data_IF_517379576519
#
_entry.id   IF_517379576519
#
_cell.length_a   1.000
_cell.length_b   1.000
_cell.length_c   1.000
_cell.angle_alpha   90.00
_cell.angle_beta   90.00
_cell.angle_gamma   90.00
#
_symmetry.space_group_name_H-M   'P 1'
#
loop_
_entity.id
_entity.type
_entity.pdbx_description
1 polymer ?
#
# COMPACT_ATOMS: atom_id res chain seq x y z
N UNK A 1 60.13 23.53 11.73
CA UNK A 1 61.45 22.74 12.57
C UNK A 1 60.62 21.70 13.39
N UNK A 2 59.90 21.00 13.64
CA UNK A 2 60.30 19.68 12.88
C UNK A 2 58.82 18.90 12.38
N UNK A 3 58.67 18.16 11.31
CA UNK A 3 57.35 17.39 10.88
C UNK A 3 57.72 16.19 11.57
N UNK A 4 56.92 15.89 12.09
CA UNK A 4 56.67 14.03 12.63
C UNK A 4 55.62 13.32 11.39
N UNK A 5 56.75 12.75 10.86
CA UNK A 5 56.18 11.51 9.78
C UNK A 5 55.61 10.85 10.28
N UNK A 6 54.36 10.22 10.73
CA UNK A 6 54.51 9.06 11.56
C UNK A 6 54.46 8.08 10.60
N UNK A 7 55.66 6.73 10.61
CA UNK A 7 55.94 6.16 9.21
C UNK A 7 54.71 4.85 10.16
N UNK A 8 54.13 4.23 9.30
CA UNK A 8 52.54 2.80 9.50
C UNK A 8 53.48 1.81 9.83
N UNK A 9 54.37 1.93 10.93
CA UNK A 9 54.96 0.65 11.39
C UNK A 9 54.00 -0.57 10.87
N UNK A 10 54.72 -1.63 10.24
CA UNK A 10 53.76 -2.96 10.17
C UNK A 10 53.57 -4.04 11.24
N UNK A 11 52.29 -4.61 11.85
CA UNK A 11 51.85 -4.95 12.90
C UNK A 11 52.71 -6.04 13.74
N UNK A 12 54.00 -6.90 13.05
CA UNK A 12 55.29 -7.30 13.65
C UNK A 12 56.08 -6.70 14.03
N UNK A 13 56.38 -5.77 13.45
CA UNK A 13 57.59 -4.88 14.13
C UNK A 13 56.87 -4.39 15.33
N UNK A 14 55.91 -3.78 15.30
CA UNK A 14 55.61 -3.53 16.82
C UNK A 14 55.27 -4.26 18.23
N UNK A 15 55.12 -5.35 17.69
CA UNK A 15 55.32 -6.91 18.29
C UNK A 15 56.72 -7.47 18.93
N UNK A 16 57.20 -7.06 18.06
CA UNK A 16 58.69 -7.45 18.65
C UNK A 16 59.47 -6.32 19.31
N UNK A 17 59.30 -4.62 18.87
CA UNK A 17 59.20 -3.91 19.72
C UNK A 17 59.15 -3.97 21.49
N UNK A 18 57.61 -4.16 21.18
CA UNK A 18 57.22 -4.65 22.31
C UNK A 18 57.68 -5.45 23.05
N UNK A 19 57.85 -6.97 22.65
CA UNK A 19 58.28 -8.23 23.23
C UNK A 19 59.96 -8.06 23.64
N UNK A 20 61.12 -7.44 23.18
CA UNK A 20 62.03 -6.86 23.55
C UNK A 20 62.62 -5.67 24.40
N UNK A 21 61.55 -5.05 24.55
CA UNK A 21 61.38 -4.19 25.48
C UNK A 21 61.32 -4.45 26.87
N UNK A 22 60.52 -5.56 27.33
CA UNK A 22 60.29 -6.14 28.39
C UNK A 22 59.37 -5.57 29.56
N UNK A 23 58.95 -4.35 29.43
CA UNK A 23 58.41 -3.85 30.71
C UNK A 23 56.81 -3.95 30.62
N UNK A 24 55.80 -3.98 31.60
CA UNK A 24 54.50 -4.26 31.73
C UNK A 24 53.99 -2.72 31.23
N UNK A 25 53.00 -2.72 30.86
CA UNK A 25 52.31 -1.65 30.54
C UNK A 25 51.86 -1.24 31.48
N UNK A 26 52.28 -0.08 32.22
CA UNK A 26 51.82 0.70 33.59
C UNK A 26 50.74 1.70 33.41
N UNK A 27 49.57 1.34 34.10
CA UNK A 27 48.64 1.64 34.28
C UNK A 27 48.55 3.79 33.66
N UNK A 28 48.00 4.71 33.20
CA UNK A 28 48.03 5.73 32.40
C UNK A 28 48.00 6.87 33.99
N UNK A 29 48.63 6.80 34.61
CA UNK A 29 48.45 7.41 36.18
C UNK A 29 48.80 9.38 35.72
N UNK A 30 48.94 9.88 34.46
CA UNK A 30 48.64 10.79 33.77
C UNK A 30 47.85 11.47 33.27
N UNK A 31 46.71 12.33 33.88
CA UNK A 31 45.83 12.75 32.89
C UNK A 31 46.71 13.76 31.47
N UNK A 32 45.83 13.46 30.56
CA UNK A 32 46.87 14.12 29.05
C UNK A 32 46.73 15.07 29.52
N UNK A 33 47.88 16.08 29.39
CA UNK A 33 47.70 17.60 29.08
C UNK A 33 46.90 18.03 27.69
N UNK A 34 45.88 17.86 27.99
CA UNK A 34 44.91 18.90 26.92
C UNK A 34 45.04 19.50 26.64
N UNK A 35 45.67 20.43 26.14
CA UNK A 35 46.02 21.86 25.67
C UNK A 35 44.41 22.01 25.43
N UNK A 36 43.67 23.20 26.58
CA UNK A 36 42.22 23.75 26.73
C UNK A 36 42.84 24.79 25.51
N UNK A 37 42.56 24.16 24.33
CA UNK A 37 42.21 25.32 23.27
C UNK A 37 40.80 25.95 23.75
N UNK A 38 40.42 27.13 23.65
CA UNK A 38 39.02 28.04 23.82
C UNK A 38 38.53 27.52 22.16
N UNK A 39 37.54 27.29 22.42
CA UNK A 39 36.73 27.36 20.88
C UNK A 39 37.02 28.72 20.57
N UNK A 40 37.21 29.13 19.16
CA UNK A 40 37.25 30.08 18.52
C UNK A 40 35.81 30.56 18.29
N UNK A 41 36.05 31.56 19.30
CA UNK A 41 34.79 32.74 19.21
C UNK A 41 34.61 33.70 18.13
N UNK A 42 35.34 33.64 17.50
CA UNK A 42 35.71 34.62 16.13
C UNK A 42 34.49 34.39 15.25
N UNK A 43 33.60 35.53 14.03
CA UNK A 43 32.06 35.31 13.50
C UNK A 43 32.69 34.38 12.42
N UNK A 44 31.36 33.63 12.79
CA UNK A 44 31.35 32.77 11.14
C UNK A 44 32.44 33.18 9.87
N UNK A 45 33.30 32.33 9.46
CA UNK A 45 33.94 32.59 7.91
C UNK A 45 33.10 32.81 6.96
N UNK A 46 32.24 31.90 6.97
CA UNK A 46 31.18 31.20 5.80
C UNK A 46 29.41 31.72 6.35
N UNK A 47 29.01 31.71 4.80
CA UNK A 47 27.35 31.48 5.25
C UNK A 47 27.04 31.10 6.32
N UNK A 48 26.43 31.85 7.35
CA UNK A 48 25.19 31.43 8.45
C UNK A 48 24.36 30.62 7.81
N UNK A 49 23.75 29.54 8.50
CA UNK A 49 22.77 28.54 8.45
C UNK A 49 21.45 30.20 8.20
N UNK A 50 21.74 31.11 9.34
CA UNK A 50 20.55 32.34 8.90
C UNK A 50 20.72 33.19 7.45
N UNK A 51 21.61 33.15 7.07
CA UNK A 51 21.79 33.71 5.78
C UNK A 51 21.42 32.94 4.73
N UNK A 52 21.44 31.68 4.63
CA UNK A 52 21.01 30.56 4.11
C UNK A 52 19.67 30.08 3.92
N UNK A 53 19.00 30.38 5.21
CA UNK A 53 17.59 30.67 4.97
C UNK A 53 16.76 31.78 4.40
N UNK A 54 17.31 33.08 5.06
CA UNK A 54 16.98 34.58 4.66
C UNK A 54 17.41 34.36 2.78
N UNK A 55 18.24 33.47 2.79
CA UNK A 55 18.62 34.10 0.86
C UNK A 55 17.28 32.41 -0.01
N UNK A 56 16.75 31.22 0.58
CA UNK A 56 16.30 30.53 0.15
C UNK A 56 14.41 30.75 0.44
N UNK A 57 14.31 31.91 1.67
CA UNK A 57 12.70 32.66 1.79
C UNK A 57 12.94 33.64 1.18
N UNK A 58 13.69 34.49 0.82
CA UNK A 58 13.50 35.43 -0.36
C UNK A 58 13.60 34.80 -2.03
N UNK A 59 13.75 33.69 -2.24
CA UNK A 59 13.75 33.29 -3.47
C UNK A 59 12.18 32.56 -3.82
N UNK A 60 11.47 32.05 -1.82
CA UNK A 60 10.59 31.73 -2.11
C UNK A 60 9.52 32.76 -2.59
N UNK A 61 9.53 33.85 -1.23
CA UNK A 61 8.90 35.21 -1.29
C UNK A 61 8.64 35.86 -2.69
N UNK A 62 10.26 35.99 -3.79
CA UNK A 62 9.36 36.19 -5.35
C UNK A 62 8.73 35.34 -6.07
N UNK A 63 8.36 34.30 -6.03
CA UNK A 63 6.80 33.47 -6.66
C UNK A 63 7.83 32.60 -7.42
N UNK A 64 7.53 31.35 -7.37
CA UNK A 64 7.72 30.12 -8.05
C UNK A 64 9.17 30.35 -8.75
N UNK A 65 10.23 30.06 -8.04
CA UNK A 65 11.06 29.42 -8.86
C UNK A 65 11.08 28.18 -9.63
N UNK A 66 9.92 27.36 -8.99
CA UNK A 66 10.14 25.86 -9.28
C UNK A 66 9.68 26.11 -11.05
N UNK A 67 10.26 25.00 -11.82
CA UNK A 67 9.71 24.13 -12.93
C UNK A 67 8.32 24.40 -12.77
N UNK A 68 7.27 24.98 -14.16
CA UNK A 68 5.91 24.28 -14.09
C UNK A 68 5.80 22.89 -13.86
N UNK A 69 6.64 22.61 -14.32
CA UNK A 69 7.13 20.62 -14.57
C UNK A 69 6.11 20.18 -13.11
N UNK A 70 6.88 20.75 -11.98
CA UNK A 70 6.70 20.46 -10.89
C UNK A 70 5.56 21.25 -9.83
N UNK A 71 4.49 22.03 -10.12
CA UNK A 71 3.53 22.45 -9.73
C UNK A 71 2.70 21.17 -8.81
N UNK A 72 3.01 20.14 -8.41
CA UNK A 72 2.88 18.73 -7.67
C UNK A 72 3.03 18.69 -6.64
N UNK A 73 3.69 20.14 -5.76
CA UNK A 73 3.83 20.40 -4.28
C UNK A 73 4.38 19.23 -3.65
N UNK A 74 4.98 18.40 -4.24
CA UNK A 74 5.80 17.25 -4.17
C UNK A 74 7.41 17.85 -3.60
N UNK A 75 7.66 16.96 -2.80
CA UNK A 75 9.24 17.12 -2.42
C UNK A 75 10.12 16.27 -3.63
N UNK A 76 11.01 16.78 -3.97
CA UNK A 76 12.22 15.92 -4.42
C UNK A 76 13.50 16.30 -4.17
N UNK A 77 14.20 15.48 -4.26
CA UNK A 77 15.81 15.11 -5.03
C UNK A 77 16.62 16.34 -5.36
N UNK A 78 17.99 16.46 -5.46
CA UNK A 78 18.34 17.64 -6.66
C UNK A 78 18.58 16.99 -7.97
N UNK A 79 17.91 15.63 -7.76
CA UNK A 79 18.15 14.86 -9.29
C UNK A 79 16.72 15.36 -9.67
N UNK A 80 15.65 15.73 -9.18
CA UNK A 80 14.09 15.71 -9.35
C UNK A 80 13.48 14.49 -9.49
N UNK A 81 13.73 13.67 -8.97
CA UNK A 81 12.75 12.25 -8.09
C UNK A 81 12.65 12.60 -7.15
N UNK A 82 10.83 12.15 -7.05
CA UNK A 82 10.12 12.46 -5.61
C UNK A 82 10.64 11.81 -4.56
N UNK A 83 11.00 12.29 -3.44
CA UNK A 83 11.39 11.96 -2.30
C UNK A 83 9.92 11.80 -1.41
N UNK A 84 9.64 10.21 -0.86
CA UNK A 84 8.40 10.09 -0.51
C UNK A 84 7.40 10.03 -0.63
N UNK A 85 7.29 9.85 -1.96
CA UNK A 85 6.05 9.01 -3.14
C UNK A 85 6.54 7.85 -3.45
N UNK A 86 6.04 6.72 -2.23
CA UNK A 86 6.26 5.17 -2.12
C UNK A 86 4.28 4.96 -2.64
N UNK A 87 3.62 5.45 -3.72
CA UNK A 87 2.55 5.79 -3.68
C UNK A 87 2.01 4.26 -3.62
N UNK A 88 0.73 3.84 -2.79
CA UNK A 88 0.60 2.36 -1.81
C UNK A 88 0.40 1.40 -3.28
N UNK A 89 -0.12 2.59 -4.33
CA UNK A 89 -0.23 1.43 -5.57
C UNK A 89 1.05 0.94 -6.64
N UNK A 90 1.92 1.32 -6.21
CA UNK A 90 3.30 1.24 -6.68
C UNK A 90 4.10 -0.08 -6.16
N UNK A 91 3.90 0.09 -4.48
CA UNK A 91 4.74 -0.79 -3.56
C UNK A 91 4.81 -2.54 -3.91
N UNK A 92 3.48 -2.66 -4.69
CA UNK A 92 3.39 -4.48 -5.23
C UNK A 92 2.86 -4.18 -6.49
N UNK A 93 2.86 -3.18 -7.63
CA UNK A 93 2.02 -2.81 -8.61
C UNK A 93 0.61 -3.99 -8.95
N UNK A 94 0.40 -3.24 -9.94
CA UNK A 94 -1.04 -3.88 -10.50
C UNK A 94 -1.50 -5.21 -9.96
N UNK A 95 -0.35 -5.98 -10.51
CA UNK A 95 -0.38 -7.38 -10.55
C UNK A 95 -0.87 -8.08 -8.87
N UNK A 96 0.43 -7.27 -7.88
CA UNK A 96 0.22 -7.33 -6.69
C UNK A 96 -0.95 -7.18 -5.90
N UNK A 97 -1.37 -6.20 -6.31
CA UNK A 97 -2.81 -5.62 -5.96
C UNK A 97 -4.01 -6.08 -6.14
N UNK A 98 -3.94 -6.51 -7.87
CA UNK A 98 -5.29 -7.78 -7.83
C UNK A 98 -5.24 -8.77 -7.65
N UNK A 99 -4.19 -9.74 -7.10
CA UNK A 99 -3.84 -11.02 -6.04
C UNK A 99 -4.29 -10.49 -5.36
N UNK A 100 -3.77 -9.53 -4.02
CA UNK A 100 -4.52 -9.21 -2.76
C UNK A 100 -6.07 -9.05 -2.79
N UNK A 101 -6.51 -8.41 -3.68
CA UNK A 101 -7.80 -8.57 -3.86
C UNK A 101 -8.57 -9.98 -4.13
N UNK A 102 -8.46 -10.38 -5.05
CA UNK A 102 -8.41 -11.83 -5.35
C UNK A 102 -8.59 -12.80 -4.20
N UNK A 103 -7.53 -12.68 -3.84
CA UNK A 103 -7.24 -13.25 -2.33
C UNK A 103 -8.02 -12.97 -1.08
N UNK A 104 -8.72 -11.79 -0.97
CA UNK A 104 -9.49 -11.30 -0.23
C UNK A 104 -11.11 -11.75 -0.39
N UNK A 105 -11.49 -11.32 -1.65
CA UNK A 105 -12.33 -12.18 -2.27
C UNK A 105 -12.94 -13.55 -2.52
N UNK A 106 -11.76 -14.11 -2.85
CA UNK A 106 -11.70 -15.70 -2.40
C UNK A 106 -12.20 -16.15 -0.79
N UNK A 107 -11.82 -15.74 -0.22
CA UNK A 107 -11.77 -15.90 1.47
C UNK A 107 -13.59 -15.75 1.53
N UNK A 108 -13.97 -14.30 0.62
CA UNK A 108 -15.17 -14.25 1.50
C UNK A 108 -16.38 -14.65 0.62
N UNK A 109 -16.09 -15.45 -0.21
CA UNK A 109 -16.39 -16.37 -1.42
C UNK A 109 -16.80 -17.95 -0.75
N UNK A 110 -15.61 -18.47 -0.28
CA UNK A 110 -15.38 -19.59 0.72
C UNK A 110 -16.50 -19.39 1.56
N UNK A 111 -16.51 -18.44 2.15
CA UNK A 111 -17.03 -17.87 3.61
C UNK A 111 -18.17 -18.20 3.41
N UNK A 112 -19.00 -17.52 2.34
CA UNK A 112 -20.63 -17.46 2.08
C UNK A 112 -20.73 -18.88 1.71
N UNK A 113 -20.10 -19.22 0.94
CA UNK A 113 -20.56 -20.38 0.52
C UNK A 113 -20.67 -21.75 1.70
N UNK A 114 -19.78 -21.62 2.93
CA UNK A 114 -19.59 -22.54 4.05
C UNK A 114 -21.21 -21.99 4.63
N UNK A 115 -21.21 -20.66 5.12
CA UNK A 115 -22.51 -20.21 5.40
C UNK A 115 -23.57 -20.65 4.39
N UNK A 116 -24.05 -20.54 3.53
CA UNK A 116 -24.76 -21.05 2.38
C UNK A 116 -25.23 -22.03 2.68
N UNK A 117 -24.38 -23.18 2.85
CA UNK A 117 -24.60 -24.54 3.00
C UNK A 117 -25.32 -25.03 4.80
N UNK A 118 -24.49 -24.00 5.46
CA UNK A 118 -24.94 -24.21 6.85
C UNK A 118 -26.37 -23.68 6.93
N UNK A 119 -26.87 -22.57 6.17
CA UNK A 119 -28.61 -22.36 6.10
C UNK A 119 -29.29 -23.08 6.11
N UNK A 120 -28.63 -24.32 5.01
CA UNK A 120 -29.73 -25.15 4.28
C UNK A 120 -29.63 -26.33 5.49
N UNK A 121 -28.98 -26.43 6.52
CA UNK A 121 -28.21 -27.73 6.96
C UNK A 121 -28.09 -28.80 5.91
N UNK A 122 -27.55 -28.72 4.74
CA UNK A 122 -26.44 -29.46 3.89
C UNK A 122 -25.20 -30.08 4.13
N UNK A 123 -25.32 -31.20 4.02
CA UNK A 123 -23.31 -32.11 5.10
C UNK A 123 -22.42 -31.48 3.77
N UNK A 124 -21.06 -31.04 4.53
CA UNK A 124 -20.52 -29.96 3.44
C UNK A 124 -19.51 -31.10 3.30
N UNK A 125 -19.16 -31.25 1.73
CA UNK A 125 -18.60 -31.79 0.96
C UNK A 125 -16.79 -30.51 0.92
N UNK A 126 -16.03 -30.93 1.65
CA UNK A 126 -15.18 -29.93 1.53
C UNK A 126 -14.05 -30.21 0.59
N UNK A 127 -14.01 -31.17 -0.56
CA UNK A 127 -13.21 -31.25 -1.64
C UNK A 127 -14.01 -30.48 -2.94
N UNK A 128 -15.48 -30.99 -2.91
CA UNK A 128 -16.18 -29.68 -3.78
C UNK A 128 -15.97 -28.43 -3.50
N UNK A 129 -16.12 -28.08 -2.38
CA UNK A 129 -15.95 -26.74 -1.69
C UNK A 129 -14.59 -25.81 -2.07
N UNK A 130 -13.74 -26.80 -1.93
CA UNK A 130 -12.77 -26.14 -2.14
C UNK A 130 -12.22 -26.02 -3.35
N UNK A 131 -12.41 -27.51 -4.38
CA UNK A 131 -12.63 -27.44 -6.00
C UNK A 131 -13.19 -26.18 -6.65
N UNK A 132 -14.29 -25.49 -5.96
CA UNK A 132 -15.19 -24.89 -6.30
C UNK A 132 -14.90 -22.99 -6.22
N UNK A 133 -14.11 -23.02 -4.71
CA UNK A 133 -13.61 -22.11 -4.61
C UNK A 133 -12.00 -21.80 -5.07
N UNK A 134 -11.38 -22.52 -5.26
CA UNK A 134 -9.87 -22.68 -6.25
C UNK A 134 -10.58 -22.07 -7.62
N UNK A 135 -11.26 -22.86 -8.67
CA UNK A 135 -11.73 -22.06 -9.56
C UNK A 135 -12.24 -20.90 -9.97
N UNK A 136 -12.92 -20.07 -9.01
CA UNK A 136 -13.55 -19.65 -8.80
C UNK A 136 -12.34 -18.11 -8.54
N UNK A 137 -11.39 -18.62 -7.77
CA UNK A 137 -9.35 -17.60 -7.60
C UNK A 137 -9.31 -16.68 -8.77
N UNK A 138 -8.74 -17.74 -10.16
CA UNK A 138 -8.28 -17.39 -11.19
C UNK A 138 -9.25 -16.01 -11.94
N UNK A 139 -10.60 -16.78 -11.91
CA UNK A 139 -11.55 -15.58 -12.43
C UNK A 139 -11.68 -14.51 -11.98
N UNK A 140 -11.76 -14.13 -10.49
CA UNK A 140 -11.87 -13.08 -9.97
C UNK A 140 -10.70 -12.41 -10.19
N UNK A 141 -9.46 -12.88 -9.82
CA UNK A 141 -7.89 -12.12 -10.44
C UNK A 141 -8.22 -11.63 -11.68
N UNK A 142 -8.23 -12.05 -12.79
CA UNK A 142 -8.41 -11.68 -13.80
C UNK A 142 -9.27 -10.64 -14.10
N UNK A 143 -10.71 -10.51 -13.61
CA UNK A 143 -11.52 -9.52 -14.21
C UNK A 143 -11.26 -8.32 -12.89
N UNK A 144 -10.99 -8.65 -11.42
CA UNK A 144 -10.11 -7.40 -11.18
C UNK A 144 -9.25 -6.98 -11.57
N UNK A 145 -8.06 -7.33 -12.07
CA UNK A 145 -6.79 -7.15 -12.58
C UNK A 145 -7.11 -6.19 -13.88
N UNK A 146 -8.57 -6.11 -14.71
CA UNK A 146 -8.69 -5.69 -15.57
C UNK A 146 -9.68 -4.60 -15.30
N UNK A 147 -10.44 -4.54 -14.27
CA UNK A 147 -11.16 -3.55 -14.11
C UNK A 147 -10.16 -2.25 -12.84
N UNK A 148 -9.47 -2.83 -12.60
CA UNK A 148 -7.99 -1.86 -11.57
C UNK A 148 -7.24 -1.86 -13.00
N UNK A 149 -6.71 -2.22 -13.33
CA UNK A 149 -6.05 -1.65 -14.39
C UNK A 149 -5.78 -0.51 -14.80
N UNK A 150 -5.07 0.12 -15.42
CA UNK A 150 -4.28 1.79 -15.54
C UNK A 150 -5.59 2.35 -16.99
N UNK A 151 -6.11 1.27 -17.41
CA UNK A 151 -6.64 1.97 -18.92
C UNK A 151 -7.90 2.30 -18.18
N UNK A 152 -8.45 1.52 -17.18
CA UNK A 152 -10.16 1.43 -16.68
C UNK A 152 -10.17 2.74 -15.96
N UNK A 153 -8.59 3.21 -15.29
CA UNK A 153 -9.17 4.42 -14.18
C UNK A 153 -8.63 6.10 -15.07
N UNK A 154 -8.76 5.54 -16.76
CA UNK A 154 -8.51 7.01 -17.75
C UNK A 154 -9.88 7.34 -17.79
N UNK A 155 -11.13 6.62 -17.93
CA UNK A 155 -12.63 6.84 -17.72
C UNK A 155 -13.48 6.77 -16.21
N UNK A 156 -13.04 7.48 -15.20
CA UNK A 156 -13.66 7.40 -14.03
C UNK A 156 -15.07 6.98 -13.82
N UNK A 157 -15.72 8.18 -14.62
CA UNK A 157 -17.21 8.08 -14.98
C UNK A 157 -18.10 6.83 -15.23
N UNK A 158 -17.54 6.59 -16.42
CA UNK A 158 -17.72 5.68 -17.30
C UNK A 158 -17.89 3.66 -16.55
N UNK A 159 -16.49 3.97 -15.51
CA UNK A 159 -16.08 3.07 -14.75
C UNK A 159 -17.42 2.95 -13.84
N UNK A 160 -17.47 4.19 -13.22
CA UNK A 160 -18.17 4.06 -11.54
C UNK A 160 -19.97 3.59 -12.55
N UNK A 161 -20.30 4.35 -13.37
CA UNK A 161 -21.26 3.79 -14.36
C UNK A 161 -21.57 2.04 -14.41
N UNK A 162 -20.18 1.55 -14.91
CA UNK A 162 -20.71 0.10 -15.10
C UNK A 162 -20.53 -0.48 -13.71
N UNK A 163 -20.13 -0.02 -12.84
CA UNK A 163 -19.87 -0.71 -11.29
C UNK A 163 -21.42 -0.76 -11.07
N UNK A 164 -21.71 0.61 -11.46
CA UNK A 164 -23.32 1.14 -11.14
C UNK A 164 -24.47 -0.04 -11.54
N UNK A 165 -24.64 -0.07 -12.46
CA UNK A 165 -25.25 -1.09 -13.54
C UNK A 165 -25.04 -2.36 -13.19
N UNK A 166 -23.82 -3.19 -13.27
CA UNK A 166 -23.21 -4.40 -12.52
C UNK A 166 -23.81 -4.41 -11.31
N UNK A 167 -23.96 -3.79 -10.27
CA UNK A 167 -24.31 -4.04 -8.98
C UNK A 167 -25.97 -3.83 -8.73
N UNK A 168 -26.70 -3.50 -9.88
CA UNK A 168 -28.06 -3.23 -9.66
C UNK A 168 -28.48 -4.18 -10.63
N UNK A 169 -28.03 -4.69 -11.56
CA UNK A 169 -27.95 -6.25 -12.33
C UNK A 169 -28.02 -7.44 -11.49
N UNK A 170 -26.94 -7.73 -11.03
CA UNK A 170 -26.65 -8.61 -9.86
C UNK A 170 -27.20 -8.68 -8.48
N UNK A 171 -27.62 -7.69 -8.15
CA UNK A 171 -28.16 -7.21 -6.85
C UNK A 171 -29.66 -7.72 -7.33
N UNK A 172 -30.21 -7.51 -8.31
CA UNK A 172 -31.40 -7.48 -8.65
C UNK A 172 -31.86 -8.94 -9.33
N UNK A 173 -30.75 -9.88 -10.01
CA UNK A 173 -30.59 -11.24 -10.01
C UNK A 173 -30.57 -11.88 -8.78
N UNK A 174 -30.00 -11.78 -7.68
CA UNK A 174 -29.36 -12.55 -6.66
C UNK A 174 -30.49 -12.34 -5.61
N UNK A 175 -31.47 -11.29 -5.48
CA UNK A 175 -33.15 -11.74 -5.17
C UNK A 175 -33.73 -12.44 -6.09
N UNK A 176 -34.05 -12.27 -7.22
CA UNK A 176 -34.96 -13.56 -8.11
C UNK A 176 -34.34 -14.99 -7.38
N UNK A 177 -33.05 -15.21 -7.59
CA UNK A 177 -32.82 -16.16 -7.11
C UNK A 177 -33.05 -16.58 -6.08
N UNK A 178 -32.62 -16.09 -4.74
CA UNK A 178 -32.71 -16.33 -3.91
C UNK A 178 -34.85 -17.04 -3.47
N UNK A 179 -35.61 -16.19 -4.05
CA UNK A 179 -36.77 -16.04 -4.05
C UNK A 179 -37.64 -16.79 -5.06
N UNK A 180 -37.29 -17.62 -6.14
CA UNK A 180 -37.69 -18.76 -6.76
C UNK A 180 -36.88 -19.64 -7.40
N UNK A 181 -35.60 -19.57 -6.65
CA UNK A 181 -35.19 -20.85 -7.59
C UNK A 181 -35.22 -22.11 -5.80
N UNK A 182 -35.11 -23.45 -6.42
CA UNK A 182 -34.67 -24.10 -5.17
C UNK A 182 -33.54 -23.80 -4.77
N UNK A 183 -33.58 -24.77 -3.38
CA UNK A 183 -32.45 -24.34 -2.39
C UNK A 183 -31.18 -24.96 -2.92
N UNK A 184 -30.95 -25.73 -3.81
CA UNK A 184 -29.79 -26.18 -4.27
C UNK A 184 -29.30 -25.23 -5.64
N UNK A 185 -30.21 -24.56 -6.32
CA UNK A 185 -29.73 -23.69 -7.07
C UNK A 185 -29.09 -22.70 -6.48
N UNK A 186 -30.11 -22.07 -5.45
CA UNK A 186 -29.11 -20.88 -4.11
C UNK A 186 -28.05 -21.31 -3.74
N UNK A 187 -28.02 -22.31 -3.48
CA UNK A 187 -26.88 -22.53 -2.63
C UNK A 187 -25.24 -22.82 -3.64
N UNK A 188 -25.38 -22.86 -5.19
CA UNK A 188 -24.64 -22.74 -5.90
C UNK A 188 -23.86 -21.47 -6.34
N UNK A 189 -25.26 -20.72 -6.39
CA UNK A 189 -25.43 -18.99 -7.24
C UNK A 189 -25.13 -18.29 -6.27
N UNK A 190 -25.47 -17.93 -5.32
CA UNK A 190 -25.58 -17.15 -4.69
C UNK A 190 -24.02 -16.68 -4.03
N UNK A 191 -23.26 -17.82 -3.61
CA UNK A 191 -21.83 -17.38 -3.13
C UNK A 191 -21.00 -16.43 -4.57
N UNK A 192 -21.09 -16.91 -5.54
CA UNK A 192 -20.61 -16.31 -6.44
C UNK A 192 -21.07 -14.75 -6.89
N UNK A 193 -22.26 -14.78 -6.96
CA UNK A 193 -23.02 -13.73 -7.56
C UNK A 193 -22.85 -12.79 -5.72
N UNK A 194 -23.25 -13.30 -4.98
CA UNK A 194 -23.32 -12.16 -3.63
C UNK A 194 -21.83 -11.53 -3.85
N UNK A 195 -20.45 -12.30 -3.13
CA UNK A 195 -19.21 -11.79 -3.74
C UNK A 195 -18.68 -10.75 -4.95
N UNK A 196 -19.35 -10.79 -6.19
CA UNK A 196 -19.11 -10.25 -7.06
C UNK A 196 -20.20 -8.67 -6.78
N UNK A 197 -21.38 -9.14 -6.32
CA UNK A 197 -22.23 -7.38 -6.24
C UNK A 197 -21.40 -6.85 -5.10
N UNK A 198 -21.02 -7.46 -3.96
CA UNK A 198 -20.09 -6.75 -2.74
C UNK A 198 -19.13 -6.63 -3.35
N UNK A 199 -18.46 -6.36 -4.13
CA UNK A 199 -17.03 -6.10 -4.58
C UNK A 199 -17.26 -5.08 -5.60
N UNK A 200 -18.33 -4.91 -6.66
CA UNK A 200 -19.19 -3.74 -7.53
C UNK A 200 -19.72 -2.48 -6.53
N UNK A 201 -20.02 -3.26 -5.25
CA UNK A 201 -20.83 -2.03 -4.18
C UNK A 201 -19.13 -0.99 -3.83
N UNK A 202 -18.28 -2.08 -3.13
CA UNK A 202 -16.81 -1.74 -2.46
C UNK A 202 -15.76 -0.75 -3.85
N UNK A 203 -16.21 -1.07 -4.72
CA UNK A 203 -15.50 -0.22 -5.33
C UNK A 203 -15.72 0.80 -6.16
N UNK A 204 -17.06 1.46 -5.55
CA UNK A 204 -17.59 2.56 -6.20
C UNK A 204 -17.82 3.97 -5.06
N UNK A 205 -18.07 4.68 -5.57
CA UNK A 205 -18.03 5.95 -4.87
C UNK A 205 -19.52 6.02 -3.89
N UNK A 206 -19.93 6.37 -2.73
CA UNK A 206 -20.82 6.67 -2.11
C UNK A 206 -22.21 7.06 -2.54
N UNK A 207 -21.62 8.27 -3.55
CA UNK A 207 -22.60 8.92 -4.56
C UNK A 207 -23.89 8.26 -5.64
N UNK A 208 -22.86 6.98 -5.87
CA UNK A 208 -23.45 5.73 -6.85
C UNK A 208 -23.54 4.52 -6.22
N UNK A 209 -23.02 4.01 -5.51
CA UNK A 209 -23.19 3.09 -4.31
C UNK A 209 -24.66 3.03 -3.76
N UNK A 210 -25.19 4.36 -2.75
CA UNK A 210 -26.36 4.29 -2.22
C UNK A 210 -27.72 4.65 -3.42
N UNK A 211 -27.59 5.38 -4.34
CA UNK A 211 -28.68 4.62 -5.90
C UNK A 211 -28.65 3.35 -6.11
N UNK A 212 -27.62 2.58 -5.94
CA UNK A 212 -27.59 1.52 -6.55
C UNK A 212 -27.94 0.16 -5.75
N UNK A 213 -27.95 0.32 -4.30
CA UNK A 213 -28.54 -0.12 -3.51
C UNK A 213 -30.08 0.07 -3.53
N UNK A 214 -30.44 1.28 -3.70
CA UNK A 214 -31.82 1.83 -3.23
C UNK A 214 -32.69 1.11 -4.33
N UNK A 215 -31.87 1.19 -5.79
CA UNK A 215 -32.80 0.05 -6.64
C UNK A 215 -32.88 -0.69 -6.19
N UNK A 216 -31.76 -1.88 -5.64
CA UNK A 216 -32.50 -3.25 -5.51
C UNK A 216 -33.21 -3.11 -4.24
N UNK A 217 -33.27 -2.20 -3.72
CA UNK A 217 -34.25 -2.21 -2.48
C UNK A 217 -35.84 -2.31 -2.70
N UNK A 218 -35.72 -0.90 -4.00
CA UNK A 218 -36.96 -0.90 -4.42
C UNK A 218 -37.53 -1.58 -5.56
N UNK A 219 -36.53 -2.38 -6.47
CA UNK A 219 -37.24 -3.89 -6.97
C UNK A 219 -37.44 -5.00 -5.51
N UNK A 220 -36.73 -5.14 -4.79
CA UNK A 220 -37.00 -6.04 -3.55
C UNK A 220 -38.79 -5.66 -3.32
N UNK A 221 -38.93 -4.32 -3.03
CA UNK A 221 -40.54 -3.92 -2.70
C UNK A 221 -41.34 -4.35 -3.71
N UNK A 222 -40.69 -3.91 -4.57
CA UNK A 222 -42.02 -3.67 -6.00
C UNK A 222 -42.81 -4.96 -6.49
N UNK A 223 -41.26 -5.58 -6.37
CA UNK A 223 -41.79 -7.74 -6.65
C UNK A 223 -43.08 -8.31 -5.28
N UNK A 224 -42.61 -7.40 -4.45
CA UNK A 224 -43.21 -8.41 -3.13
C UNK A 224 -42.46 -9.22 -2.56
N UNK A 225 -41.18 -9.31 -2.58
CA UNK A 225 -40.91 -10.88 -2.31
C UNK A 225 -40.59 -10.30 -0.56
N UNK A 226 -40.70 -11.33 0.07
CA UNK A 226 -40.30 -11.70 1.34
C UNK A 226 -38.50 -11.46 2.05
N UNK A 227 -38.19 -11.07 2.79
CA UNK A 227 -37.24 -10.75 3.43
C UNK A 227 -37.34 -11.75 4.60
N UNK A 228 -37.00 -13.41 4.51
CA UNK A 228 -37.32 -13.97 5.51
C UNK A 228 -35.83 -15.16 5.03
#
# INVERSE_FOLDING_TARGET
>A
MADEQEEHQNRRARRAAARASGKPVAAATTTPKLKLAQPDYSKPKGKTLLDVYNEKSNLLSQGRPFDKKHADGLVRDEEGNVLGRIDDADLVGPAGDAVFWAVTLGMLHFTLDVLAQNQYRQDIDWSQLFKRSGSMLPVLGIVIYLLRSKTSKRWPTVRQALFAAAASVIGCYTIVVANTNSYYAVMKQLPPLGTTWIWCVIEMDILWAVPSLGVNLAFLLWKGYSVY
#
